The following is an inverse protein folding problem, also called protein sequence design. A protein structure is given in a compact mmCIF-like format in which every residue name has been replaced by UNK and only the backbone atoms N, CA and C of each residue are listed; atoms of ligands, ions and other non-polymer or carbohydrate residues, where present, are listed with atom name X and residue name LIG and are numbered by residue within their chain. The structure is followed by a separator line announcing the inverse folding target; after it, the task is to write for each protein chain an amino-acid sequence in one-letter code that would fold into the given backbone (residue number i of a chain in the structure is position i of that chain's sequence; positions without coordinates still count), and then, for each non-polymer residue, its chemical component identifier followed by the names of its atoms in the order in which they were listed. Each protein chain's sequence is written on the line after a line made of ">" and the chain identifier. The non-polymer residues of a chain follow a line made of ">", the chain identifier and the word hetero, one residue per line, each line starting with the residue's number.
data_IF_682554429272
#
_entry.id   IF_682554429272
#
_cell.length_a   1.000
_cell.length_b   1.000
_cell.length_c   1.000
_cell.angle_alpha   90.00
_cell.angle_beta   90.00
_cell.angle_gamma   90.00
#
_symmetry.space_group_name_H-M   'P 1'
#
loop_
_entity.id
_entity.type
_entity.pdbx_description
1 polymer ?
#
# COMPACT_ATOMS: atom_id res chain seq x y z
N UNK A 1 4.80 -28.06 -7.26
CA UNK A 1 4.56 -26.54 -6.60
C UNK A 1 6.38 -25.44 -7.16
N UNK A 2 5.52 -24.99 -8.51
CA UNK A 2 6.34 -24.72 -8.76
C UNK A 2 6.47 -22.58 -9.47
N UNK A 3 5.15 -22.35 -9.39
CA UNK A 3 4.62 -21.06 -9.35
C UNK A 3 5.07 -19.84 -8.52
N UNK A 4 5.86 -20.08 -7.55
CA UNK A 4 6.10 -19.39 -6.47
C UNK A 4 7.71 -19.24 -5.84
N UNK A 5 8.31 -19.59 -6.48
CA UNK A 5 9.90 -19.83 -6.03
C UNK A 5 9.78 -20.42 -4.75
N UNK A 6 9.10 -21.22 -4.45
CA UNK A 6 9.46 -22.33 -2.75
C UNK A 6 8.86 -21.18 -1.66
N UNK A 7 8.29 -20.15 -2.16
CA UNK A 7 8.35 -18.77 -1.07
C UNK A 7 7.21 -19.30 0.03
N UNK A 8 5.95 -19.63 -0.62
CA UNK A 8 4.69 -20.24 -0.16
C UNK A 8 4.52 -21.83 0.51
N UNK A 9 5.48 -22.65 -0.09
CA UNK A 9 5.47 -23.86 0.31
C UNK A 9 5.28 -24.33 1.98
N UNK A 10 5.68 -24.02 2.95
CA UNK A 10 5.00 -24.11 4.28
C UNK A 10 3.66 -23.54 4.52
N UNK A 11 3.16 -22.71 3.37
CA UNK A 11 1.76 -22.30 3.99
C UNK A 11 0.84 -23.06 3.08
N UNK A 12 1.27 -23.78 1.87
CA UNK A 12 0.50 -24.62 1.19
C UNK A 12 0.48 -26.08 1.91
N UNK A 13 1.22 -26.66 2.48
CA UNK A 13 2.04 -27.75 3.63
C UNK A 13 0.75 -27.67 4.53
N UNK A 14 0.90 -26.49 5.03
CA UNK A 14 -0.14 -26.05 6.41
C UNK A 14 -1.55 -26.30 6.38
N UNK A 15 -1.75 -25.93 4.91
CA UNK A 15 -3.39 -25.42 4.83
C UNK A 15 -3.87 -26.86 3.93
N UNK A 16 -2.97 -28.05 3.40
CA UNK A 16 -3.21 -29.21 2.79
C UNK A 16 -3.43 -29.97 4.23
N UNK A 17 -2.41 -29.98 5.18
CA UNK A 17 -2.40 -30.59 6.56
C UNK A 17 -3.75 -30.67 7.10
N UNK A 18 -4.69 -29.22 7.01
CA UNK A 18 -5.49 -28.57 7.69
C UNK A 18 -6.56 -29.41 6.96
N UNK A 19 -6.61 -29.31 5.79
CA UNK A 19 -8.04 -29.78 4.87
C UNK A 19 -7.92 -31.14 5.01
N UNK A 20 -6.92 -31.87 5.09
CA UNK A 20 -6.94 -33.62 5.38
C UNK A 20 -7.02 -34.14 6.37
N UNK A 21 -7.15 -33.34 7.76
CA UNK A 21 -8.05 -33.54 9.23
C UNK A 21 -9.60 -33.06 8.91
N UNK A 22 -10.09 -31.99 8.26
CA UNK A 22 -11.09 -32.09 8.73
C UNK A 22 -12.12 -32.68 7.81
N UNK A 23 -11.50 -33.01 6.55
CA UNK A 23 -12.14 -34.07 5.91
C UNK A 23 -12.16 -35.48 6.20
N UNK A 24 -10.97 -35.86 7.61
CA UNK A 24 -11.13 -36.86 8.35
C UNK A 24 -12.03 -37.08 8.99
N UNK A 25 -12.20 -35.92 9.63
CA UNK A 25 -13.38 -35.85 10.77
C UNK A 25 -14.72 -35.82 10.38
N UNK A 26 -14.83 -34.99 8.86
CA UNK A 26 -16.17 -35.25 7.99
C UNK A 26 -16.58 -36.52 7.69
N UNK A 27 -15.55 -37.52 7.41
CA UNK A 27 -15.90 -39.06 7.19
C UNK A 27 -16.02 -39.55 8.17
N UNK A 28 -15.37 -39.08 9.58
CA UNK A 28 -15.89 -39.89 10.86
C UNK A 28 -17.25 -39.50 11.33
N UNK A 29 -17.82 -38.35 10.93
CA UNK A 29 -19.34 -38.00 11.07
C UNK A 29 -20.09 -38.45 10.94
N UNK A 30 -19.86 -38.64 9.28
CA UNK A 30 -20.44 -39.76 8.03
C UNK A 30 -20.43 -41.13 8.22
N UNK A 31 -19.61 -41.39 8.98
CA UNK A 31 -19.48 -43.18 9.61
C UNK A 31 -20.34 -43.58 10.37
N UNK A 32 -20.11 -42.32 11.78
CA UNK A 32 -21.00 -42.71 13.00
C UNK A 32 -22.92 -42.41 12.70
N UNK A 33 -23.42 -42.04 11.63
CA UNK A 33 -24.44 -42.19 10.94
C UNK A 33 -24.73 -43.60 10.72
N UNK A 34 -24.06 -44.05 10.37
CA UNK A 34 -24.30 -45.53 9.61
C UNK A 34 -23.92 -46.99 10.67
N UNK A 35 -24.96 -46.82 11.77
CA UNK A 35 -25.36 -48.33 12.28
C UNK A 35 -23.96 -48.07 13.42
N UNK A 36 -24.46 -49.46 14.04
CA UNK A 36 -24.36 -49.67 15.67
C UNK A 36 -22.58 -50.66 15.44
N UNK A 37 -21.74 -50.40 14.42
CA UNK A 37 -20.65 -51.37 14.46
C UNK A 37 -19.58 -50.85 15.04
N UNK A 38 -19.67 -49.68 14.88
CA UNK A 38 -18.23 -49.15 15.02
C UNK A 38 -17.86 -48.02 15.68
N UNK A 39 -17.99 -48.32 17.45
CA UNK A 39 -17.91 -47.52 18.54
C UNK A 39 -16.83 -47.56 19.59
N UNK A 40 -15.86 -48.57 18.60
CA UNK A 40 -14.55 -48.96 19.55
C UNK A 40 -13.44 -47.58 19.56
N UNK A 41 -13.34 -46.83 18.58
CA UNK A 41 -12.06 -46.06 18.38
C UNK A 41 -12.29 -44.96 19.21
N UNK A 42 -13.45 -44.46 19.40
CA UNK A 42 -14.27 -43.06 19.96
C UNK A 42 -13.67 -43.07 21.30
N UNK A 43 -12.54 -42.26 20.83
CA UNK A 43 -11.97 -41.24 22.23
C UNK A 43 -13.24 -40.53 23.03
N UNK A 44 -13.40 -40.67 23.99
CA UNK A 44 -14.31 -39.45 24.91
C UNK A 44 -14.59 -38.10 24.41
N UNK A 45 -15.95 -37.71 24.47
CA UNK A 45 -15.67 -36.34 24.09
C UNK A 45 -15.63 -35.50 24.79
N UNK A 46 -15.81 -35.75 25.88
CA UNK A 46 -15.53 -34.25 26.79
C UNK A 46 -14.04 -34.59 27.07
N UNK A 47 -12.81 -35.14 26.52
CA UNK A 47 -11.45 -35.36 26.58
C UNK A 47 -11.23 -34.79 25.19
N UNK A 48 -12.28 -35.02 23.96
CA UNK A 48 -11.65 -33.94 23.12
C UNK A 48 -11.87 -32.44 23.10
N UNK A 49 -13.21 -32.46 24.10
CA UNK A 49 -13.25 -30.75 23.86
C UNK A 49 -12.35 -29.91 24.87
N UNK A 50 -11.76 -31.03 26.07
CA UNK A 50 -10.65 -30.64 27.13
C UNK A 50 -8.99 -30.44 26.26
N UNK A 51 -8.75 -31.18 25.57
CA UNK A 51 -7.96 -31.34 24.74
C UNK A 51 -7.90 -29.75 23.36
N UNK A 52 -9.34 -29.77 23.32
CA UNK A 52 -9.15 -28.29 22.45
C UNK A 52 -9.68 -27.03 23.03
N UNK A 53 -9.27 -27.21 24.31
CA UNK A 53 -9.40 -26.18 25.37
C UNK A 53 -8.22 -25.34 25.36
N UNK A 54 -7.27 -26.41 25.81
CA UNK A 54 -6.18 -26.65 26.03
C UNK A 54 -5.10 -26.04 25.23
N UNK A 55 -5.97 -26.63 23.73
CA UNK A 55 -5.04 -26.13 22.31
C UNK A 55 -4.96 -24.61 21.38
N UNK A 56 -6.62 -24.18 22.30
CA UNK A 56 -6.67 -22.75 21.97
C UNK A 56 -5.71 -21.37 22.83
N UNK A 57 -5.77 -20.66 21.26
CA UNK A 57 -4.57 -19.66 21.83
C UNK A 57 -3.50 -19.90 22.41
N UNK A 58 -2.50 -21.31 21.81
CA UNK A 58 -1.43 -20.99 22.36
C UNK A 58 -0.73 -21.34 20.91
N UNK A 59 0.63 -20.09 21.12
CA UNK A 59 1.72 -20.18 20.10
C UNK A 59 2.35 -21.42 19.46
N UNK A 60 2.64 -21.28 18.26
CA UNK A 60 3.80 -22.35 17.54
C UNK A 60 4.71 -22.73 18.58
N UNK A 61 5.14 -21.97 18.95
CA UNK A 61 6.30 -22.24 20.11
C UNK A 61 6.09 -23.40 21.17
N UNK A 62 4.77 -22.62 21.55
CA UNK A 62 4.19 -23.50 22.62
C UNK A 62 3.88 -25.21 22.63
N UNK A 63 3.31 -24.88 20.91
CA UNK A 63 2.80 -26.21 20.03
C UNK A 63 3.71 -27.18 20.23
N UNK A 64 4.67 -26.58 19.68
CA UNK A 64 6.07 -27.42 19.25
C UNK A 64 7.03 -28.39 20.64
N UNK A 65 6.55 -27.62 22.13
CA UNK A 65 6.73 -27.54 23.04
C UNK A 65 6.12 -29.25 23.64
N UNK A 66 5.09 -28.75 23.66
CA UNK A 66 3.61 -29.77 23.70
C UNK A 66 4.14 -31.15 23.06
N UNK A 67 4.49 -31.17 21.64
CA UNK A 67 4.81 -31.95 20.52
C UNK A 67 6.16 -32.96 20.64
N UNK A 68 6.71 -32.20 21.11
CA UNK A 68 8.15 -33.17 21.44
C UNK A 68 8.05 -33.49 23.17
N UNK A 69 7.58 -33.23 23.87
CA UNK A 69 6.81 -33.79 25.42
C UNK A 69 5.92 -34.80 24.70
N UNK A 70 4.83 -35.02 24.08
CA UNK A 70 4.55 -36.44 24.02
C UNK A 70 4.67 -37.40 22.42
N UNK A 71 5.68 -37.07 21.83
CA UNK A 71 6.86 -37.80 20.97
C UNK A 71 7.80 -38.70 22.09
N UNK A 72 8.44 -37.88 23.47
CA UNK A 72 9.43 -38.05 24.39
C UNK A 72 8.64 -39.35 25.33
N UNK A 73 7.22 -38.93 25.35
CA UNK A 73 5.99 -40.03 26.60
C UNK A 73 5.71 -41.24 25.53
N UNK A 74 5.64 -41.64 23.96
CA UNK A 74 5.19 -42.02 23.29
C UNK A 74 6.57 -42.95 23.12
N UNK A 75 7.75 -42.15 23.37
CA UNK A 75 8.77 -43.20 23.40
C UNK A 75 9.59 -43.57 24.50
N UNK A 76 9.03 -43.06 25.30
CA UNK A 76 9.22 -43.86 26.82
C UNK A 76 8.13 -44.87 27.54
N UNK A 77 7.43 -45.14 26.39
CA UNK A 77 6.75 -46.65 26.99
C UNK A 77 6.57 -47.05 28.20
N UNK A 78 4.98 -46.29 28.49
CA UNK A 78 4.57 -46.67 29.99
C UNK A 78 3.77 -48.39 29.59
N UNK A 79 3.60 -49.01 30.06
CA UNK A 79 2.59 -50.37 30.65
C UNK A 79 1.54 -50.47 30.35
N UNK A 80 0.93 -49.03 31.16
CA UNK A 80 -0.36 -48.51 31.05
C UNK A 80 -0.28 -47.39 30.19
N UNK A 81 -0.07 -46.70 29.35
CA UNK A 81 -0.40 -46.01 28.27
C UNK A 81 -0.91 -46.43 27.52
N UNK A 82 -1.99 -45.84 26.64
CA UNK A 82 -2.37 -45.66 25.54
C UNK A 82 -1.84 -45.05 24.61
N UNK A 83 -1.70 -45.89 23.74
CA UNK A 83 -0.35 -45.80 22.86
C UNK A 83 -1.32 -45.13 21.58
N UNK A 84 -2.55 -45.18 21.48
CA UNK A 84 -3.38 -45.01 20.34
C UNK A 84 -3.98 -43.35 20.63
N UNK A 85 -4.38 -42.95 21.82
CA UNK A 85 -4.65 -41.83 22.43
C UNK A 85 -3.60 -40.85 22.14
N UNK A 86 -2.52 -41.22 22.12
CA UNK A 86 -1.37 -40.40 22.14
C UNK A 86 -0.69 -39.80 21.10
N UNK A 87 -1.02 -41.10 20.04
CA UNK A 87 -0.82 -41.02 18.46
C UNK A 87 -1.84 -39.49 17.75
N UNK A 88 -3.19 -40.18 18.23
CA UNK A 88 -4.02 -39.59 18.31
C UNK A 88 -3.91 -37.78 18.74
N UNK A 89 -3.44 -37.82 20.06
CA UNK A 89 -2.89 -36.13 20.31
C UNK A 89 -1.85 -35.70 19.47
N UNK A 90 -1.07 -36.55 19.09
CA UNK A 90 0.13 -36.06 19.16
C UNK A 90 -0.47 -35.58 16.95
N UNK A 91 -1.36 -36.21 16.37
CA UNK A 91 -1.84 -36.12 15.21
C UNK A 91 -2.78 -34.73 15.64
N UNK A 92 -3.63 -34.73 16.49
CA UNK A 92 -3.84 -33.33 16.82
C UNK A 92 -3.28 -31.97 16.90
N UNK A 93 -2.15 -32.14 17.43
CA UNK A 93 -1.10 -31.27 17.70
C UNK A 93 -0.41 -30.66 16.24
N UNK A 94 -0.55 -31.66 15.64
CA UNK A 94 0.34 -31.06 14.11
C UNK A 94 -0.73 -30.15 13.73
N UNK A 95 -2.04 -30.85 13.65
CA UNK A 95 -2.88 -29.67 12.81
C UNK A 95 -3.04 -28.05 13.59
N UNK A 96 -2.35 -28.45 14.85
CA UNK A 96 -2.67 -27.06 15.31
C UNK A 96 -1.66 -26.29 15.68
N UNK A 97 -0.58 -26.92 15.05
CA UNK A 97 0.30 -26.45 15.05
C UNK A 97 0.37 -25.64 13.32
N UNK A 98 0.27 -25.96 12.50
CA UNK A 98 -0.08 -25.43 11.68
C UNK A 98 -1.20 -24.63 11.61
N UNK A 99 -2.60 -25.06 12.15
CA UNK A 99 -3.30 -23.42 12.39
C UNK A 99 -2.56 -22.23 12.87
N UNK A 100 -1.75 -22.17 14.35
CA UNK A 100 -0.70 -21.44 14.76
C UNK A 100 0.02 -20.76 13.77
N UNK A 101 0.85 -21.52 12.74
CA UNK A 101 1.99 -20.81 11.85
C UNK A 101 0.95 -19.93 10.56
N UNK A 102 -0.49 -20.70 10.50
CA UNK A 102 -1.04 -19.75 9.69
C UNK A 102 -1.68 -18.51 10.16
N UNK A 103 -1.84 -18.84 11.03
CA UNK A 103 -2.23 -17.36 11.69
C UNK A 103 -1.07 -16.53 12.30
N UNK A 104 -0.15 -16.58 12.81
CA UNK A 104 1.08 -16.30 12.93
C UNK A 104 2.02 -15.25 11.59
N UNK A 105 1.56 -16.07 10.45
CA UNK A 105 2.08 -15.70 9.12
C UNK A 105 0.67 -14.59 8.45
N UNK A 106 -0.33 -14.53 8.97
CA UNK A 106 -1.45 -14.05 8.80
C UNK A 106 -1.36 -12.33 9.69
N UNK A 107 -1.11 -12.37 10.48
CA UNK A 107 -0.89 -11.52 11.42
C UNK A 107 0.23 -10.41 10.63
N UNK A 108 1.46 -11.24 10.11
CA UNK A 108 2.49 -10.31 9.52
C UNK A 108 2.44 -9.57 7.97
N UNK A 109 1.19 -10.74 7.13
CA UNK A 109 0.67 -9.90 6.49
C UNK A 109 0.38 -9.20 6.25
N UNK A 110 -0.98 -9.10 7.47
CA UNK A 110 -1.66 -7.53 8.10
C UNK A 110 -0.52 -6.44 8.91
N UNK A 111 0.35 -6.85 9.36
CA UNK A 111 1.36 -5.81 9.72
C UNK A 111 2.41 -5.21 8.65
N UNK A 112 2.63 -5.85 7.34
CA UNK A 112 2.93 -5.59 6.36
C UNK A 112 2.00 -4.53 5.22
N UNK A 113 0.66 -5.15 5.30
CA UNK A 113 -0.90 -3.80 4.50
C UNK A 113 -0.65 -2.87 5.88
N UNK A 114 -0.53 -2.81 6.64
CA UNK A 114 -1.18 -1.89 7.57
C UNK A 114 -0.36 -0.48 7.49
N UNK A 115 1.57 -1.42 7.64
CA UNK A 115 2.71 -0.52 6.98
C UNK A 115 2.51 0.54 5.77
N UNK A 116 2.25 -0.24 5.10
CA UNK A 116 2.24 0.14 3.19
C UNK A 116 0.78 1.21 3.70
N UNK A 117 -0.50 0.96 4.26
CA UNK A 117 -1.23 2.37 4.21
C UNK A 117 -0.87 3.05 4.60
N UNK A 118 -0.33 2.81 6.02
CA UNK A 118 0.50 4.28 6.86
C UNK A 118 0.99 4.96 6.04
N UNK A 119 2.14 4.21 5.23
CA UNK A 119 3.08 5.39 4.54
C UNK A 119 2.28 5.67 3.36
N UNK A 120 0.93 5.30 2.47
CA UNK A 120 0.62 5.39 1.31
C UNK A 120 -0.72 6.94 2.06
N UNK A 121 -0.78 7.04 3.02
CA UNK A 121 -1.64 7.69 3.93
C UNK A 121 -0.86 9.19 4.25
N UNK A 122 0.58 8.95 4.15
CA UNK A 122 1.50 9.99 4.15
C UNK A 122 1.41 10.25 5.96
N UNK A 123 1.07 9.58 6.83
CA UNK A 123 1.28 9.65 8.37
C UNK A 123 2.87 9.60 8.53
N UNK A 124 3.54 10.65 8.49
CA UNK A 124 5.14 10.67 9.13
C UNK A 124 4.91 9.54 10.53
N UNK A 125 5.44 8.18 10.72
CA UNK A 125 5.98 7.91 11.94
C UNK A 125 7.71 7.79 11.52
N UNK A 126 8.50 8.64 12.43
CA UNK A 126 9.84 8.46 12.75
C UNK A 126 10.32 7.21 12.62
N UNK A 127 11.45 6.24 12.59
CA UNK A 127 11.31 5.41 12.48
C UNK A 127 11.99 4.60 14.32
N UNK A 128 10.93 4.01 14.61
CA UNK A 128 11.33 4.42 16.38
C UNK A 128 12.19 3.02 16.44
N UNK A 129 13.23 2.41 15.36
CA UNK A 129 14.47 1.36 15.46
C UNK A 129 15.40 1.22 14.60
N UNK A 130 16.41 1.48 15.48
CA UNK A 130 17.56 1.19 14.08
C UNK A 130 17.25 -0.02 13.34
N UNK A 131 17.53 -0.26 12.26
CA UNK A 131 17.64 -1.34 11.62
C UNK A 131 18.81 -1.87 11.75
N UNK A 132 19.34 -3.28 12.59
CA UNK A 132 20.48 -3.95 12.82
C UNK A 132 20.50 -4.57 11.53
N UNK A 133 21.73 -4.05 10.52
CA UNK A 133 22.18 -5.06 8.83
C UNK A 133 23.04 -6.03 9.81
N UNK A 134 22.56 -6.89 9.70
CA UNK A 134 23.35 -8.70 9.49
C UNK A 134 24.50 -8.01 8.41
N UNK A 135 25.53 -6.92 8.24
CA UNK A 135 26.66 -6.90 7.39
C UNK A 135 27.56 -8.18 7.91
N UNK A 136 27.52 -9.47 7.34
CA UNK A 136 29.10 -10.74 7.84
C UNK A 136 30.21 -10.11 7.24
N UNK A 137 31.00 -9.45 8.76
CA UNK A 137 32.69 -9.61 8.69
C UNK A 137 32.68 -10.89 9.05
N UNK A 138 33.66 -11.52 8.11
CA UNK A 138 34.62 -12.54 8.07
C UNK A 138 35.44 -12.65 8.74
N UNK A 139 35.78 -13.58 9.75
CA UNK A 139 37.26 -13.70 11.08
C UNK A 139 38.37 -14.35 9.94
N UNK A 140 39.42 -13.39 10.21
CA UNK A 140 41.01 -13.87 10.04
C UNK A 140 41.49 -12.55 10.19
N UNK A 141 42.67 -12.73 10.97
CA UNK A 141 43.77 -11.32 11.05
C UNK A 141 43.28 -10.21 11.73
N UNK A 142 43.55 -9.81 13.48
CA UNK A 142 45.21 -10.33 13.76
C UNK A 142 45.11 -10.58 15.35
N UNK A 143 46.46 -11.14 15.57
CA UNK A 143 46.65 -11.41 17.13
C UNK A 143 47.70 -10.48 17.50
N UNK A 144 47.65 -10.64 19.00
CA UNK A 144 48.40 -9.51 19.67
C UNK A 144 48.54 -7.98 20.16
N UNK A 145 48.31 -7.08 20.87
CA UNK A 145 49.02 -7.29 22.59
C UNK A 145 48.40 -6.89 23.28
N UNK A 146 47.67 -7.53 24.95
CA UNK A 146 48.64 -7.99 25.99
C UNK A 146 48.33 -6.19 26.86
N UNK A 147 47.98 -6.16 27.87
CA UNK A 147 48.21 -5.85 29.36
C UNK A 147 48.22 -3.96 29.15
N UNK A 148 47.64 -3.49 29.89
CA UNK A 148 47.44 -3.45 31.66
C UNK A 148 46.09 -2.61 32.27
N UNK A 149 46.03 -2.80 33.84
CA UNK A 149 44.85 -2.32 34.62
C UNK A 149 45.23 -1.40 35.46
N UNK A 150 44.92 -0.62 36.76
CA UNK A 150 43.93 -0.76 36.99
C UNK A 150 42.96 1.18 37.65
N UNK A 151 42.24 1.96 37.29
CA UNK A 151 41.44 2.02 38.64
C UNK A 151 41.87 3.91 38.96
N UNK A 152 41.33 4.01 39.99
CA UNK A 152 39.64 3.81 41.08
C UNK A 152 39.52 4.57 41.39
N UNK A 153 37.75 4.71 42.02
CA UNK A 153 36.77 5.56 43.11
C UNK A 153 35.89 5.89 42.43
N UNK A 154 34.66 5.59 43.04
CA UNK A 154 33.93 5.39 44.49
C UNK A 154 34.30 6.65 45.41
N UNK A 155 33.38 6.99 46.06
CA UNK A 155 32.05 6.57 46.78
C UNK A 155 31.01 7.42 46.97
N UNK A 156 29.71 6.73 47.56
CA UNK A 156 28.23 7.21 47.55
C UNK A 156 28.17 8.05 48.79
N UNK A 157 26.99 8.68 49.56
CA UNK A 157 26.11 8.93 50.48
C UNK A 157 26.30 10.34 50.40
N UNK A 158 24.93 11.23 50.44
CA UNK A 158 23.73 11.00 51.31
C UNK A 158 23.89 11.13 52.64
N UNK A 159 23.52 12.60 52.93
CA UNK A 159 22.28 12.46 54.13
C UNK A 159 21.98 14.11 54.70
N UNK A 160 20.36 14.03 54.49
CA UNK A 160 19.58 15.36 55.53
C UNK A 160 19.42 16.52 55.46
N UNK A 161 18.78 17.04 55.70
CA UNK A 161 17.92 18.43 56.61
C UNK A 161 18.41 19.64 56.25
N UNK A 162 17.75 21.07 56.34
CA UNK A 162 16.71 21.55 56.83
C UNK A 162 16.15 22.85 56.70
N UNK A 163 15.64 23.82 56.70
CA UNK A 163 13.73 23.46 56.54
C UNK A 163 13.46 25.26 56.88
N UNK A 164 11.96 25.25 56.19
CA UNK A 164 10.98 26.71 56.16
C UNK A 164 11.66 27.97 55.43
N UNK A 165 10.78 28.97 54.94
CA UNK A 165 9.87 29.13 55.52
C UNK A 165 8.65 29.89 54.58
N UNK A 166 7.67 29.76 54.47
CA UNK A 166 5.91 30.81 54.50
C UNK A 166 6.76 32.07 53.95
N UNK A 167 5.72 33.16 53.09
CA UNK A 167 4.33 33.02 53.42
C UNK A 167 3.38 32.28 52.31
N UNK A 168 2.31 32.84 52.17
CA UNK A 168 1.38 32.10 51.72
C UNK A 168 0.46 32.03 50.33
N UNK A 169 -0.92 32.45 50.39
CA UNK A 169 -2.59 31.92 51.03
C UNK A 169 -3.67 31.95 49.79
N UNK A 170 -5.13 31.89 50.02
CA UNK A 170 -6.01 31.26 51.25
C UNK A 170 -6.90 30.20 50.58
N UNK A 171 -8.12 30.60 50.41
CA UNK A 171 -9.22 29.79 49.97
C UNK A 171 -10.77 30.18 49.67
N UNK A 172 -12.02 29.76 49.19
CA UNK A 172 -12.78 28.57 49.95
C UNK A 172 -13.57 27.55 48.45
N UNK A 173 -12.93 26.40 48.98
CA UNK A 173 -14.28 25.26 49.51
C UNK A 173 -14.93 25.72 49.27
N UNK A 174 -15.86 23.78 48.65
CA UNK A 174 -16.96 23.26 48.99
C UNK A 174 -16.89 21.83 48.32
N UNK A 175 -17.14 20.86 48.75
CA UNK A 175 -17.89 20.30 49.61
C UNK A 175 -17.11 18.41 49.74
N UNK A 176 -17.36 18.26 51.21
CA UNK A 176 -16.53 16.72 51.15
C UNK A 176 -18.13 15.65 51.56
N UNK A 177 -17.63 14.71 51.65
CA UNK A 177 -18.08 13.24 52.44
C UNK A 177 -17.59 12.02 51.90
N UNK A 178 -17.28 11.06 53.11
CA UNK A 178 -16.50 9.85 53.43
C UNK A 178 -17.13 8.88 54.11
N UNK A 179 -17.01 7.47 53.70
CA UNK A 179 -16.68 6.49 54.66
C UNK A 179 -15.22 5.64 53.78
N UNK A 180 -14.88 4.92 55.27
CA UNK A 180 -15.38 4.13 56.27
C UNK A 180 -15.73 3.21 55.47
N UNK A 181 -15.24 1.74 55.55
CA UNK A 181 -13.71 1.24 55.47
C UNK A 181 -13.35 0.12 56.46
N UNK A 182 -13.07 -0.98 55.74
CA UNK A 182 -11.93 -1.83 56.50
C UNK A 182 -10.69 -2.62 55.85
N UNK A 183 -9.89 -3.26 56.63
CA UNK A 183 -8.63 -3.47 56.34
C UNK A 183 -8.13 -4.60 56.08
N UNK A 184 -7.45 -5.36 55.11
CA UNK A 184 -6.38 -6.44 56.03
C UNK A 184 -5.43 -6.51 54.93
N UNK A 185 -3.77 -6.42 55.79
CA UNK A 185 -2.17 -6.67 55.78
C UNK A 185 -1.93 -6.53 54.25
N UNK A 186 -0.62 -6.84 54.07
CA UNK A 186 0.40 -6.18 53.26
C UNK A 186 1.10 -7.40 53.15
N UNK A 187 1.70 -7.56 51.45
CA UNK A 187 3.09 -7.84 51.19
C UNK A 187 3.68 -6.71 49.82
N UNK A 188 4.92 -6.07 50.08
CA UNK A 188 5.27 -5.68 49.60
C UNK A 188 6.57 -6.96 48.88
N UNK A 189 6.73 -7.35 47.60
CA UNK A 189 8.02 -7.26 47.23
C UNK A 189 7.86 -6.37 45.85
N UNK A 190 9.36 -5.49 45.87
CA UNK A 190 9.25 -4.74 44.49
C UNK A 190 10.27 -5.02 43.76
N UNK A 191 10.14 -4.15 42.53
CA UNK A 191 10.58 -4.63 40.85
C UNK A 191 11.20 -5.95 40.62
N UNK A 192 10.78 -6.18 39.69
CA UNK A 192 11.45 -6.64 38.53
C UNK A 192 10.84 -5.82 36.90
N UNK A 193 11.45 -5.20 36.47
CA UNK A 193 10.85 -4.44 35.38
C UNK A 193 11.09 -5.27 33.87
N UNK A 194 10.45 -4.38 32.87
CA UNK A 194 10.58 -5.08 30.97
C UNK A 194 10.18 -6.57 30.89
N UNK A 195 9.01 -6.89 30.67
CA UNK A 195 8.63 -7.67 30.19
C UNK A 195 7.40 -6.69 29.26
N UNK A 196 7.20 -5.87 28.17
CA UNK A 196 6.10 -5.42 27.95
C UNK A 196 5.42 -6.60 26.88
N UNK A 197 4.57 -7.42 27.41
CA UNK A 197 4.19 -8.48 26.57
C UNK A 197 3.48 -7.87 25.32
N UNK A 198 3.84 -8.24 23.87
CA UNK A 198 3.16 -7.27 23.25
C UNK A 198 1.82 -7.73 22.55
N UNK A 199 0.83 -6.79 23.32
CA UNK A 199 -0.83 -7.60 23.40
C UNK A 199 -1.43 -7.78 21.68
N UNK A 200 -1.41 -9.00 21.91
CA UNK A 200 -1.62 -10.02 20.58
C UNK A 200 -3.04 -9.33 20.31
N UNK A 201 -3.10 -8.26 19.55
CA UNK A 201 -4.38 -8.23 19.03
C UNK A 201 -5.01 -9.23 18.30
N UNK A 202 -6.38 -9.19 18.92
CA UNK A 202 -7.73 -10.33 18.75
C UNK A 202 -8.27 -9.93 17.71
N UNK A 203 -8.88 -10.59 16.98
CA UNK A 203 -10.36 -10.26 16.63
C UNK A 203 -11.36 -9.75 17.53
N UNK A 204 -11.58 -9.84 18.24
CA UNK A 204 -12.09 -9.15 19.55
C UNK A 204 -11.58 -7.92 19.83
N UNK A 205 -10.64 -7.59 20.12
CA UNK A 205 -10.01 -6.49 20.11
C UNK A 205 -10.10 -5.42 19.20
N UNK A 206 -10.15 -5.85 17.99
CA UNK A 206 -10.65 -5.26 16.43
C UNK A 206 -12.14 -4.56 16.47
N UNK A 207 -12.91 -5.60 16.64
CA UNK A 207 -14.56 -5.48 17.03
C UNK A 207 -14.30 -4.01 17.45
N UNK A 208 -14.00 -4.62 18.95
CA UNK A 208 -14.33 -3.67 20.09
C UNK A 208 -13.77 -2.23 19.94
N UNK A 209 -12.43 -2.17 19.59
CA UNK A 209 -12.39 -0.87 19.38
C UNK A 209 -12.77 0.03 17.79
N UNK A 210 -13.62 -1.05 17.12
CA UNK A 210 -14.09 -0.52 16.06
C UNK A 210 -15.54 -0.19 16.41
N UNK A 211 -15.73 -0.26 17.79
CA UNK A 211 -17.10 -0.10 18.12
C UNK A 211 -16.83 1.14 19.28
N UNK A 212 -15.95 1.24 20.10
CA UNK A 212 -15.50 2.64 20.61
C UNK A 212 -15.87 3.62 19.81
N UNK A 213 -14.66 3.75 17.94
CA UNK A 213 -14.73 4.03 16.66
C UNK A 213 -16.08 4.59 16.47
N UNK A 214 -16.64 3.74 16.45
CA UNK A 214 -18.33 4.21 16.42
C UNK A 214 -19.44 4.82 16.86
N UNK A 215 -19.19 4.73 18.44
CA UNK A 215 -19.55 5.33 19.21
C UNK A 215 -18.84 6.50 19.57
N UNK A 216 -17.86 7.29 19.43
CA UNK A 216 -17.36 8.37 19.37
C UNK A 216 -17.46 9.25 18.56
N UNK A 217 -17.54 8.37 17.43
CA UNK A 217 -17.68 9.45 16.08
C UNK A 217 -19.46 9.23 14.86
N UNK A 218 -19.94 8.26 15.43
CA UNK A 218 -21.21 7.78 15.00
C UNK A 218 -21.81 7.55 13.24
N UNK A 219 -20.27 7.85 12.85
CA UNK A 219 -19.95 7.93 11.06
C UNK A 219 -20.89 9.07 10.61
N UNK A 220 -21.40 9.87 11.16
CA UNK A 220 -21.21 11.69 11.09
C UNK A 220 -19.95 12.21 10.28
N UNK A 221 -19.99 12.44 9.47
CA UNK A 221 -18.90 13.96 9.44
C UNK A 221 -19.32 15.02 10.57
N UNK A 222 -17.83 15.41 11.53
CA UNK A 222 -18.41 16.94 12.08
C UNK A 222 -18.66 17.65 11.19
N UNK A 223 -19.71 18.43 12.11
CA UNK A 223 -20.08 20.01 10.77
C UNK A 223 -18.95 20.98 11.52
N UNK A 224 -18.24 21.21 9.98
CA UNK A 224 -16.83 22.18 10.39
C UNK A 224 -17.66 23.27 10.41
N UNK A 225 -17.50 24.72 11.15
CA UNK A 225 -18.35 25.73 10.95
C UNK A 225 -16.95 26.31 9.86
N UNK A 226 -17.53 27.77 9.23
CA UNK A 226 -16.68 28.40 8.55
C UNK A 226 -15.59 28.85 9.17
N UNK A 227 -14.84 29.03 10.05
CA UNK A 227 -13.58 29.04 10.50
C UNK A 227 -12.90 28.10 10.68
N UNK A 228 -13.45 26.72 10.53
CA UNK A 228 -12.50 25.57 11.28
C UNK A 228 -11.92 25.16 9.72
N UNK A 229 -12.85 25.43 8.43
CA UNK A 229 -12.62 24.84 7.25
C UNK A 229 -11.38 25.48 7.12
N UNK A 230 -10.02 24.78 5.94
CA UNK A 230 -9.28 25.60 5.63
C UNK A 230 -9.21 26.58 4.86
N UNK A 231 -8.45 27.14 4.86
CA UNK A 231 -8.20 28.55 4.10
C UNK A 231 -7.95 28.40 2.52
N UNK A 232 -7.96 27.11 2.17
CA UNK A 232 -7.56 26.63 0.87
C UNK A 232 -9.03 25.84 0.44
N UNK A 233 -10.31 26.19 1.34
CA UNK A 233 -11.67 25.41 0.86
C UNK A 233 -12.00 26.27 -0.02
N UNK A 234 -12.55 25.70 -0.56
CA UNK A 234 -14.05 26.63 -1.53
C UNK A 234 -15.30 25.99 -1.23
N UNK A 235 -15.82 27.12 -0.13
CA UNK A 235 -17.19 26.78 -0.27
C UNK A 235 -17.94 27.64 -1.32
N UNK A 236 -18.62 26.98 -1.73
CA UNK A 236 -20.03 27.24 -2.75
C UNK A 236 -20.99 27.91 -2.39
N UNK A 237 -21.25 28.97 -2.93
CA UNK A 237 -22.81 29.87 -1.99
C UNK A 237 -23.97 28.46 -2.99
N UNK A 238 -25.13 28.58 -2.28
CA UNK A 238 -26.35 27.83 -2.61
C UNK A 238 -26.73 28.68 -3.88
N UNK A 239 -26.41 30.16 -4.39
CA UNK A 239 -26.48 30.81 -5.74
C UNK A 239 -25.96 30.43 -6.70
N UNK A 240 -25.00 30.28 -6.35
CA UNK A 240 -23.45 29.84 -7.06
C UNK A 240 -23.67 28.18 -8.19
N UNK A 241 -24.01 27.34 -6.78
CA UNK A 241 -24.89 26.36 -7.24
C UNK A 241 -25.86 25.93 -7.57
N UNK A 242 -27.28 27.03 -7.85
CA UNK A 242 -28.44 27.12 -8.62
C UNK A 242 -27.66 27.52 -9.99
N UNK A 243 -26.97 28.49 -10.11
CA UNK A 243 -26.68 28.58 -11.38
C UNK A 243 -25.75 27.81 -12.14
N UNK A 244 -24.76 26.91 -11.48
CA UNK A 244 -24.46 25.91 -11.79
C UNK A 244 -25.54 24.44 -12.68
N UNK A 245 -26.24 24.78 -11.99
CA UNK A 245 -26.90 23.85 -11.80
C UNK A 245 -27.95 23.84 -13.25
N UNK A 246 -28.90 25.41 -13.62
CA UNK A 246 -29.16 25.94 -14.39
C UNK A 246 -28.31 26.19 -15.94
N UNK A 247 -27.20 26.01 -15.99
CA UNK A 247 -26.10 26.13 -16.86
C UNK A 247 -25.86 24.27 -17.30
N UNK A 248 -26.18 23.69 -16.10
CA UNK A 248 -26.20 22.17 -16.83
C UNK A 248 -27.17 21.82 -17.71
N UNK A 249 -28.61 22.23 -16.81
CA UNK A 249 -29.97 21.89 -17.24
C UNK A 249 -30.24 23.22 -18.70
N UNK A 250 -29.14 23.80 -18.98
CA UNK A 250 -29.85 24.40 -20.17
C UNK A 250 -28.67 23.27 -21.27
N UNK A 251 -27.62 22.83 -20.57
CA UNK A 251 -26.16 22.53 -21.56
C UNK A 251 -27.31 21.35 -22.17
N UNK A 252 -27.77 20.11 -21.08
CA UNK A 252 -28.82 18.53 -21.23
C UNK A 252 -29.69 19.46 -22.27
N UNK A 253 -30.53 20.29 -22.31
CA UNK A 253 -31.75 20.62 -22.89
C UNK A 253 -31.41 20.78 -25.00
N UNK A 254 -29.64 21.14 -24.74
CA UNK A 254 -28.89 21.06 -26.07
C UNK A 254 -28.30 20.32 -26.97
N UNK A 255 -27.57 19.64 -26.07
CA UNK A 255 -26.74 18.16 -26.33
C UNK A 255 -27.11 17.13 -26.07
N UNK A 256 -28.32 16.72 -25.32
CA UNK A 256 -28.76 15.46 -24.74
C UNK A 256 -27.78 14.93 -23.56
N UNK A 257 -26.97 15.38 -23.64
CA UNK A 257 -26.10 15.04 -22.08
C UNK A 257 -25.42 16.30 -21.13
N UNK A 258 -25.54 16.02 -19.41
CA UNK A 258 -24.50 17.57 -19.08
C UNK A 258 -23.91 17.00 -18.72
N UNK A 259 -22.98 16.04 -19.18
CA UNK A 259 -21.78 15.77 -19.11
C UNK A 259 -20.79 16.44 -20.05
N UNK A 260 -20.95 16.43 -21.14
CA UNK A 260 -20.32 16.67 -22.54
C UNK A 260 -19.41 18.53 -22.46
N UNK A 261 -18.50 18.33 -21.74
CA UNK A 261 -17.19 19.00 -22.25
C UNK A 261 -17.01 19.31 -23.21
N UNK A 262 -16.44 20.48 -24.22
CA UNK A 262 -16.33 20.53 -25.46
C UNK A 262 -14.74 19.68 -25.84
N UNK A 263 -13.73 18.96 -24.24
CA UNK A 263 -12.53 18.14 -23.97
C UNK A 263 -13.60 16.93 -24.34
N UNK A 264 -14.65 16.36 -24.02
CA UNK A 264 -14.90 14.96 -23.59
C UNK A 264 -15.05 14.64 -25.09
N UNK A 265 -15.92 15.48 -25.59
CA UNK A 265 -16.76 15.50 -27.29
C UNK A 265 -15.56 15.61 -28.27
N UNK A 266 -14.40 16.24 -27.77
CA UNK A 266 -12.81 15.49 -28.61
C UNK A 266 -12.35 14.52 -28.25
N UNK A 267 -12.19 14.58 -27.42
CA UNK A 267 -11.54 12.95 -26.85
C UNK A 267 -12.25 11.88 -27.60
N UNK A 268 -13.80 11.65 -27.79
CA UNK A 268 -14.95 11.16 -27.74
C UNK A 268 -14.50 10.50 -29.80
N UNK A 269 -14.59 11.67 -30.67
CA UNK A 269 -14.26 11.90 -32.01
C UNK A 269 -12.36 11.32 -32.17
N UNK A 270 -11.45 12.09 -31.09
CA UNK A 270 -10.35 11.61 -31.67
C UNK A 270 -10.29 9.71 -30.80
N UNK A 271 -10.83 9.30 -30.17
CA UNK A 271 -11.23 7.88 -30.21
C UNK A 271 -11.57 7.16 -31.07
N UNK A 272 -12.63 7.14 -31.54
CA UNK A 272 -13.77 7.21 -33.39
C UNK A 272 -12.75 6.79 -34.10
N UNK A 273 -11.81 7.74 -34.07
CA UNK A 273 -10.60 8.02 -35.64
C UNK A 273 -9.43 6.81 -35.12
N UNK A 274 -9.91 6.49 -33.73
CA UNK A 274 -8.27 5.32 -33.85
C UNK A 274 -8.36 4.05 -34.83
N UNK A 275 -7.16 4.04 -35.90
CA UNK A 275 -7.07 2.39 -36.58
C UNK A 275 -6.07 2.39 -35.91
N UNK A 276 -5.53 0.69 -36.20
CA UNK A 276 -4.65 -0.11 -35.90
C UNK A 276 -3.25 0.00 -35.49
N UNK A 277 -3.08 0.97 -36.27
CA UNK A 277 -1.65 1.53 -35.98
C UNK A 277 -1.29 3.55 -35.36
N UNK A 278 -2.79 3.12 -34.29
CA UNK A 278 -2.34 4.20 -33.87
C UNK A 278 -2.76 3.83 -32.16
N UNK A 279 -1.75 3.87 -31.24
CA UNK A 279 -2.48 3.65 -29.80
C UNK A 279 -2.41 4.76 -28.66
N UNK A 280 -3.19 5.08 -27.52
CA UNK A 280 -2.79 6.18 -26.46
C UNK A 280 -1.21 5.70 -25.97
N UNK A 281 -1.12 7.06 -25.74
CA UNK A 281 0.19 7.34 -24.92
C UNK A 281 0.11 8.14 -24.45
N UNK A 282 0.28 8.16 -22.68
CA UNK A 282 0.51 8.64 -21.64
C UNK A 282 1.83 8.46 -20.68
N UNK A 283 3.01 8.28 -21.51
CA UNK A 283 4.45 8.09 -20.67
C UNK A 283 4.89 9.48 -20.45
N UNK A 284 4.30 10.71 -19.22
CA UNK A 284 4.89 11.30 -18.26
C UNK A 284 6.43 11.56 -18.16
N UNK A 285 7.48 12.26 -18.15
CA UNK A 285 8.22 12.39 -17.55
C UNK A 285 7.96 13.32 -16.67
N UNK A 286 7.86 13.27 -15.20
CA UNK A 286 7.63 14.77 -13.94
C UNK A 286 8.80 15.73 -13.68
N UNK A 287 8.50 17.00 -14.58
CA UNK A 287 9.12 17.98 -14.05
C UNK A 287 8.80 18.71 -12.96
N UNK A 288 9.41 17.92 -12.09
CA UNK A 288 9.74 18.67 -10.93
C UNK A 288 10.48 19.71 -10.50
N UNK A 289 10.54 20.92 -9.27
CA UNK A 289 11.39 21.68 -8.87
C UNK A 289 11.26 23.03 -9.66
N UNK A 290 10.16 23.21 -10.42
CA UNK A 290 9.69 24.34 -10.78
C UNK A 290 8.76 25.77 -9.80
N UNK A 291 9.24 26.46 -8.86
CA UNK A 291 8.81 27.25 -8.39
C UNK A 291 8.20 28.43 -9.19
N UNK A 292 6.51 28.17 -9.17
CA UNK A 292 6.14 28.97 -9.82
C UNK A 292 5.86 30.46 -9.39
N UNK A 293 6.48 32.19 -9.57
CA UNK A 293 6.39 32.65 -9.16
C UNK A 293 4.85 33.56 -9.29
N UNK A 294 3.73 32.81 -9.69
CA UNK A 294 2.09 32.88 -9.95
C UNK A 294 1.25 31.86 -9.17
N UNK A 295 1.88 31.11 -8.44
CA UNK A 295 1.25 29.62 -7.48
C UNK A 295 0.49 30.27 -6.51
N UNK A 296 1.16 31.68 -5.72
CA UNK A 296 0.51 32.39 -4.47
C UNK A 296 -0.69 33.27 -5.22
N UNK A 297 -1.21 33.29 -6.45
CA UNK A 297 -2.27 34.10 -6.82
C UNK A 297 -3.01 32.61 -7.61
N UNK A 298 -2.36 31.99 -8.41
CA UNK A 298 -3.11 31.19 -8.56
C UNK A 298 -2.88 29.75 -8.54
N UNK A 299 -3.31 28.52 -7.98
CA UNK A 299 -3.44 27.44 -7.56
C UNK A 299 -3.04 26.44 -8.67
N UNK A 300 -1.41 26.15 -8.94
CA UNK A 300 -0.70 25.13 -10.19
C UNK A 300 -1.90 23.81 -10.55
N UNK A 301 -2.11 23.74 -11.20
CA UNK A 301 -2.90 22.65 -12.14
C UNK A 301 -2.22 21.89 -13.47
N UNK A 302 -2.18 20.59 -13.64
CA UNK A 302 -1.59 20.13 -14.61
C UNK A 302 -2.97 19.90 -15.40
N UNK A 303 -2.70 20.24 -16.86
CA UNK A 303 -3.75 20.09 -17.88
C UNK A 303 -4.00 18.63 -18.40
N UNK A 304 -5.31 18.57 -18.71
CA UNK A 304 -5.86 17.11 -19.19
C UNK A 304 -4.87 16.94 -20.77
N UNK A 305 -4.27 15.87 -21.33
CA UNK A 305 -4.30 15.23 -22.27
C UNK A 305 -4.81 14.26 -22.52
N UNK A 306 -4.86 14.27 -24.00
CA UNK A 306 -5.35 12.48 -25.09
C UNK A 306 -4.47 12.89 -26.41
N UNK A 307 -2.56 12.26 -26.02
CA UNK A 307 -1.86 11.86 -27.25
C UNK A 307 -2.06 10.63 -27.88
N UNK A 308 -1.75 10.78 -28.70
CA UNK A 308 -1.60 8.96 -29.75
C UNK A 308 -0.24 8.80 -30.17
N UNK A 309 0.59 7.86 -29.82
CA UNK A 309 1.37 7.39 -30.79
C UNK A 309 1.00 6.13 -32.41
N UNK A 310 1.75 6.94 -33.44
CA UNK A 310 1.52 6.13 -34.76
C UNK A 310 2.83 5.38 -34.63
N UNK A 311 2.18 4.18 -34.71
CA UNK A 311 3.48 3.18 -34.86
C UNK A 311 2.97 2.07 -36.31
N UNK A 312 4.26 1.94 -36.46
CA UNK A 312 3.78 1.03 -37.71
C UNK A 312 5.13 0.23 -38.56
N UNK A 313 5.22 -0.36 -39.52
CA UNK A 313 5.68 -0.91 -40.49
C UNK A 313 6.49 -0.39 -41.15
N UNK A 314 8.41 -0.55 -41.05
CA UNK A 314 9.10 -0.11 -42.25
C UNK A 314 9.86 -1.05 -43.48
N UNK A 315 8.91 -1.50 -44.00
CA UNK A 315 9.04 -2.35 -45.01
C UNK A 315 10.80 -2.09 -46.14
N UNK A 316 11.97 -1.80 -45.04
CA UNK A 316 13.07 -1.67 -45.47
C UNK A 316 14.32 -2.70 -46.66
N UNK A 317 14.52 -2.64 -46.97
CA UNK A 317 15.20 -3.38 -47.52
C UNK A 317 16.06 -5.06 -47.10
N UNK A 318 16.54 -4.40 -45.72
CA UNK A 318 16.61 -5.48 -44.79
C UNK A 318 15.63 -6.52 -44.64
N UNK A 319 14.34 -6.14 -43.88
CA UNK A 319 12.99 -6.11 -43.95
C UNK A 319 12.56 -7.01 -44.17
N UNK A 320 12.50 -6.85 -45.72
CA UNK A 320 11.91 -7.24 -47.11
C UNK A 320 12.36 -8.70 -47.46
N UNK A 321 13.80 -9.07 -46.97
CA UNK A 321 14.20 -10.71 -46.74
C UNK A 321 13.89 -11.19 -45.48
N UNK A 322 13.79 -10.97 -44.46
CA UNK A 322 13.48 -11.44 -43.35
C UNK A 322 11.54 -11.44 -42.21
N UNK A 323 10.99 -11.20 -43.00
CA UNK A 323 9.56 -10.93 -42.81
C UNK A 323 8.67 -10.57 -44.02
N UNK A 324 7.65 -10.99 -43.60
CA UNK A 324 6.70 -11.47 -44.90
C UNK A 324 5.39 -10.66 -44.48
N UNK A 325 4.11 -10.65 -45.29
CA UNK A 325 2.57 -10.37 -44.61
C UNK A 325 2.25 -11.71 -43.87
N UNK A 326 2.64 -12.34 -43.43
CA UNK A 326 2.25 -13.23 -42.72
C UNK A 326 3.19 -13.54 -41.00
N UNK A 327 4.31 -12.59 -41.46
CA UNK A 327 4.95 -12.55 -40.19
C UNK A 327 5.48 -11.11 -40.53
N UNK A 328 5.14 -9.74 -40.01
CA UNK A 328 5.47 -8.61 -40.27
C UNK A 328 6.39 -8.26 -39.69
N UNK A 329 7.73 -7.64 -39.77
CA UNK A 329 8.53 -6.71 -38.76
C UNK A 329 8.06 -6.43 -37.48
N UNK A 330 8.22 -6.11 -36.79
CA UNK A 330 8.01 -5.25 -35.29
C UNK A 330 7.82 -3.64 -35.85
N UNK A 331 6.69 -3.26 -35.32
CA UNK A 331 6.32 -1.94 -35.29
C UNK A 331 7.10 -0.97 -34.69
N UNK A 332 7.55 0.03 -35.79
CA UNK A 332 8.45 1.34 -35.09
C UNK A 332 7.66 2.48 -34.74
N UNK A 333 7.47 3.58 -33.95
CA UNK A 333 7.16 4.24 -33.96
C UNK A 333 7.46 5.19 -35.27
N UNK A 334 6.13 5.93 -36.08
CA UNK A 334 6.43 6.77 -37.05
C UNK A 334 5.87 8.07 -37.05
N UNK A 335 5.26 8.57 -35.63
CA UNK A 335 4.98 9.78 -35.49
C UNK A 335 4.37 10.22 -34.14
N UNK A 336 3.48 11.06 -33.78
CA UNK A 336 3.40 11.39 -32.41
C UNK A 336 1.97 12.33 -32.36
N UNK A 337 1.01 12.49 -31.99
CA UNK A 337 -0.29 13.65 -31.80
C UNK A 337 -0.35 13.32 -30.77
N UNK A 338 -0.12 14.49 -30.13
CA UNK A 338 -0.27 15.52 -29.04
C UNK A 338 -1.71 16.50 -28.74
N UNK A 339 -2.76 16.30 -28.42
CA UNK A 339 -3.94 16.93 -27.98
C UNK A 339 -3.86 17.23 -26.45
N UNK A 340 -3.53 18.41 -26.03
CA UNK A 340 -3.34 19.14 -24.89
C UNK A 340 -4.21 20.05 -24.53
N UNK A 341 -5.10 20.12 -23.14
CA UNK A 341 -6.06 21.06 -22.71
C UNK A 341 -6.02 22.12 -21.83
N UNK A 342 -6.19 23.22 -22.26
CA UNK A 342 -5.91 24.47 -21.60
C UNK A 342 -7.02 25.48 -21.49
N UNK A 343 -8.39 24.80 -20.99
CA UNK A 343 -9.62 25.12 -20.96
C UNK A 343 -9.79 26.36 -19.80
N UNK A 344 -8.93 26.83 -19.12
CA UNK A 344 -9.02 27.67 -17.70
C UNK A 344 -7.56 28.87 -17.72
N UNK A 345 -7.28 28.75 -19.03
CA UNK A 345 -5.78 29.26 -19.70
C UNK A 345 -6.00 31.41 -19.13
N UNK A 346 -5.23 32.06 -18.58
CA UNK A 346 -5.78 32.88 -17.41
C UNK A 346 -5.44 34.12 -18.99
N UNK A 347 -4.70 34.27 -20.01
CA UNK A 347 -4.37 34.65 -20.93
C UNK A 347 -5.02 33.86 -22.18
N UNK A 348 -6.15 33.94 -22.52
CA UNK A 348 -6.19 32.90 -23.54
C UNK A 348 -5.60 33.31 -25.32
N UNK A 349 -4.70 34.32 -24.92
CA UNK A 349 -3.89 35.03 -26.57
C UNK A 349 -2.76 34.14 -26.04
N UNK A 350 -2.18 34.05 -24.96
CA UNK A 350 -1.00 33.14 -24.99
C UNK A 350 -0.75 32.10 -25.30
N UNK A 351 -0.25 31.91 -26.54
CA UNK A 351 -0.09 30.48 -26.98
C UNK A 351 0.87 29.04 -26.56
N UNK A 352 0.31 28.46 -25.99
CA UNK A 352 1.36 27.65 -25.72
C UNK A 352 2.65 27.03 -26.57
N UNK A 353 3.90 26.87 -25.93
CA UNK A 353 4.49 26.37 -26.66
C UNK A 353 5.66 24.73 -25.94
N UNK A 354 5.98 24.47 -27.42
CA UNK A 354 6.96 23.72 -27.02
C UNK A 354 8.97 23.76 -27.08
N UNK A 355 9.05 22.75 -26.22
CA UNK A 355 10.64 22.54 -26.32
C UNK A 355 11.01 21.25 -26.27
N UNK A 356 12.51 20.80 -27.31
CA UNK A 356 12.66 19.70 -27.96
C UNK A 356 13.92 19.41 -26.73
N UNK A 357 13.96 18.53 -25.95
CA UNK A 357 15.85 18.58 -25.44
C UNK A 357 15.95 17.15 -25.72
N UNK A 358 17.06 17.09 -25.79
CA UNK A 358 17.72 15.56 -25.73
C UNK A 358 17.89 14.63 -24.90
N UNK A 359 17.53 13.66 -24.38
CA UNK A 359 17.99 13.35 -23.13
C UNK A 359 19.03 12.55 -22.79
N UNK A 360 19.18 13.11 -21.60
CA UNK A 360 20.56 12.70 -20.99
C UNK A 360 21.17 11.46 -21.06
N UNK A 361 19.97 10.67 -20.36
CA UNK A 361 20.43 9.21 -20.59
C UNK A 361 20.58 8.46 -21.87
N UNK A 362 19.78 8.44 -23.42
CA UNK A 362 19.83 8.06 -24.60
C UNK A 362 19.56 9.21 -25.07
N UNK A 363 20.57 8.86 -26.48
CA UNK A 363 20.37 9.92 -27.45
C UNK A 363 18.89 9.72 -28.56
N UNK A 364 18.59 8.19 -28.75
CA UNK A 364 17.59 7.91 -29.58
C UNK A 364 16.31 8.02 -28.99
N UNK A 365 16.37 9.71 -27.90
CA UNK A 365 15.72 9.86 -27.18
C UNK A 365 14.84 11.38 -26.86
N UNK A 366 14.11 11.90 -27.14
CA UNK A 366 13.92 13.09 -26.55
C UNK A 366 12.82 13.09 -25.28
N UNK A 367 13.22 14.99 -24.71
CA UNK A 367 12.32 15.27 -23.99
C UNK A 367 11.39 16.26 -24.21
N UNK A 368 9.88 15.95 -25.10
CA UNK A 368 9.38 17.02 -25.56
C UNK A 368 8.23 17.62 -24.41
N UNK A 369 8.61 18.55 -23.63
CA UNK A 369 8.09 19.85 -22.45
C UNK A 369 7.07 21.11 -23.52
N UNK A 370 6.24 21.14 -23.07
CA UNK A 370 5.07 21.94 -23.00
C UNK A 370 5.21 23.10 -22.24
N UNK A 371 5.02 24.20 -22.43
CA UNK A 371 4.55 25.19 -21.61
C UNK A 371 3.51 26.15 -22.24
N UNK A 372 2.57 26.24 -21.27
CA UNK A 372 0.85 27.58 -21.44
C UNK A 372 1.22 28.82 -20.54
N UNK A 373 2.11 28.35 -19.56
CA UNK A 373 1.56 29.65 -18.82
C UNK A 373 0.54 29.52 -17.52
N UNK A 374 0.17 30.55 -16.63
CA UNK A 374 -0.89 30.05 -15.66
C UNK A 374 -2.17 29.75 -15.86
N UNK A 375 -3.19 28.60 -15.70
CA UNK A 375 -2.66 28.50 -14.24
C UNK A 375 -1.70 27.11 -14.43
N UNK A 376 -1.38 26.93 -15.60
CA UNK A 376 -0.99 25.12 -15.54
C UNK A 376 0.41 25.08 -15.51
N UNK A 377 0.63 23.70 -14.86
CA UNK A 377 2.25 23.49 -14.99
C UNK A 377 2.88 23.28 -16.43
N UNK A 378 4.19 22.70 -16.38
CA UNK A 378 5.21 22.41 -17.79
C UNK A 378 4.49 20.86 -17.78
N UNK A 379 4.77 20.02 -18.27
CA UNK A 379 4.21 18.68 -19.06
C UNK A 379 5.43 18.67 -19.73
N UNK A 380 5.90 17.17 -20.05
CA UNK A 380 6.82 16.80 -20.51
C UNK A 380 6.70 14.99 -21.21
N UNK A 381 7.17 15.00 -21.94
CA UNK A 381 7.11 13.47 -22.17
C UNK A 381 8.72 12.66 -23.02
N UNK A 382 8.64 11.50 -23.07
CA UNK A 382 9.59 10.63 -23.75
C UNK A 382 9.41 10.49 -24.99
N UNK A 383 9.85 11.18 -25.84
CA UNK A 383 9.82 10.44 -27.50
C UNK A 383 11.40 9.90 -28.45
N UNK A 384 10.93 9.54 -29.36
CA UNK A 384 11.77 9.03 -30.13
C UNK A 384 12.75 10.31 -30.47
N UNK A 385 13.79 10.57 -30.97
CA UNK A 385 14.57 11.30 -31.07
C UNK A 385 14.87 11.24 -32.75
N UNK A 386 13.75 11.84 -33.69
CA UNK A 386 14.10 11.51 -34.74
C UNK A 386 13.58 13.28 -35.96
N UNK A 387 14.45 13.14 -36.64
CA UNK A 387 13.75 14.33 -37.60
C UNK A 387 12.46 14.18 -37.87
N UNK A 388 11.71 15.29 -37.70
CA UNK A 388 10.41 15.81 -37.72
C UNK A 388 10.17 16.00 -39.57
N UNK A 389 8.74 15.59 -39.97
CA UNK A 389 8.31 16.17 -40.71
C UNK A 389 7.59 17.10 -40.82
N UNK A 390 7.38 18.34 -41.42
CA UNK A 390 6.97 19.75 -41.48
C UNK A 390 5.98 19.91 -42.39
N UNK A 391 5.68 18.42 -43.06
CA UNK A 391 4.99 18.88 -44.11
C UNK A 391 3.51 18.85 -43.79
N UNK A 392 2.41 20.07 -43.98
CA UNK A 392 1.13 19.92 -43.76
C UNK A 392 0.56 18.62 -44.51
N UNK A 393 0.72 18.52 -45.51
CA UNK A 393 0.50 17.27 -46.89
C UNK A 393 0.61 15.43 -46.30
N UNK A 394 1.77 15.86 -45.16
CA UNK A 394 2.06 14.63 -44.54
C UNK A 394 1.63 14.42 -43.16
N UNK A 395 0.37 15.54 -42.36
CA UNK A 395 -0.45 15.24 -41.39
C UNK A 395 0.61 16.84 -40.64
N UNK A 396 1.20 16.78 -40.88
CA UNK A 396 1.96 18.18 -39.86
C UNK A 396 1.09 18.95 -39.24
N UNK A 397 0.95 19.70 -37.95
CA UNK A 397 -0.27 20.41 -36.89
C UNK A 397 0.52 20.85 -36.06
N UNK A 398 0.23 22.44 -36.21
CA UNK A 398 0.88 23.24 -34.82
C UNK A 398 -0.45 24.20 -34.88
N UNK A 399 -1.09 23.98 -33.21
CA UNK A 399 -2.08 25.16 -33.60
C UNK A 399 -2.65 24.90 -32.09
N UNK A 400 -3.12 26.13 -31.90
CA UNK A 400 -3.91 26.08 -30.30
C UNK A 400 -5.49 26.93 -31.00
N UNK A 401 -6.16 26.35 -30.56
CA UNK A 401 -7.42 26.33 -30.85
C UNK A 401 -8.39 25.84 -29.63
N UNK A 402 -9.60 26.79 -29.45
CA UNK A 402 -10.79 26.63 -28.16
C UNK A 402 -10.51 26.05 -27.09
N UNK A 403 -8.86 26.52 -26.83
CA UNK A 403 -8.10 25.76 -25.74
C UNK A 403 -7.67 24.52 -25.92
N UNK A 404 -7.96 24.03 -27.27
CA UNK A 404 -7.06 22.42 -27.58
C UNK A 404 -5.84 22.99 -27.67
N UNK A 405 -4.93 22.62 -27.37
CA UNK A 405 -3.21 22.33 -27.78
C UNK A 405 -3.07 20.74 -28.61
N UNK A 406 -2.50 21.77 -30.25
CA UNK A 406 -2.42 20.32 -30.87
C UNK A 406 -1.47 20.46 -31.71
N UNK A 407 -0.27 19.51 -31.44
CA UNK A 407 1.06 19.31 -31.99
C UNK A 407 0.77 17.54 -32.54
N UNK A 408 0.79 17.75 -33.53
CA UNK A 408 0.87 16.67 -34.46
C UNK A 408 1.76 16.25 -35.47
N UNK A 409 2.97 15.79 -35.45
CA UNK A 409 3.64 15.49 -36.23
C UNK A 409 4.33 13.87 -36.73
N UNK A 410 4.53 13.16 -38.09
CA UNK A 410 5.62 12.21 -38.10
C UNK A 410 7.24 12.64 -38.37
N UNK A 411 7.87 11.57 -38.28
CA UNK A 411 9.42 11.09 -38.86
C UNK A 411 9.59 11.31 -40.02
N UNK A 412 10.46 11.59 -40.91
CA UNK A 412 11.07 11.71 -41.61
C UNK A 412 11.49 10.57 -42.12
N UNK A 413 10.73 10.20 -43.89
CA UNK A 413 11.21 8.79 -43.83
C UNK A 413 12.50 8.50 -45.09
N UNK A 414 13.65 8.42 -44.55
CA UNK A 414 14.58 8.48 -45.38
C UNK A 414 14.76 7.82 -46.67
N UNK A 415 14.40 7.82 -47.80
CA UNK A 415 14.52 6.50 -49.00
C UNK A 415 15.80 6.51 -49.32
N UNK A 416 16.40 5.27 -48.68
CA UNK A 416 17.93 4.92 -49.17
C UNK A 416 18.10 4.55 -50.79
N UNK A 417 18.46 5.92 -51.11
CA UNK A 417 18.92 5.47 -52.59
C UNK A 417 20.55 5.07 -53.11
N UNK A 418 20.18 3.51 -53.53
CA UNK A 418 21.69 3.11 -54.52
C UNK A 418 21.69 3.92 -55.45
#
# INVERSE_FOLDING_TARGET
>A
MELEQGKNVDFWRDMTTITEDEISKLRKLEASGKGPGDRREGINTAVSTDVQTVFKGKTYGQLQALHLNIETKIRGGGSNLDIGYWESLLQQVRVYMARARLRERHQDVLRQKLFKLKQEQGVESEPLFPIIKEERFDEEEFRSTLVEEPGPSSSSSTEQRSRLTRDDEEQPQASTSTAEGEETDAKKDEEDKDESAEAVLTEEDLIQQSQADYDSGRYSPTLLTSSELPLESHTITPEEDLHRLQLARRQLQVTGDATESSEDAFVRRAREGMGNDEAQFSVEIPVTGKMYLWADKYRPRKPRFFNRVHTGFEWNKYNQTHYDFDNPPPKIVQGYKFNIFYPDLINKRSTPQYFLEPSPENKDFGILRFHAGPPYEDIAFKIVNREWEYSHRHGFRCQFANGIFQLWFHFKRYRYRR
#
